data_IF_603751291924
#
_entry.id   IF_603751291924
#
_cell.length_a   1.000
_cell.length_b   1.000
_cell.length_c   1.000
_cell.angle_alpha   90.00
_cell.angle_beta   90.00
_cell.angle_gamma   90.00
#
_symmetry.space_group_name_H-M   'P 1'
#
loop_
_entity.id
_entity.type
_entity.pdbx_description
1 polymer ?
#
# COMPACT_ATOMS: atom_id res chain seq x y z
N UNK A 1 27.21 -28.80 28.46
CA UNK A 1 26.11 -28.77 27.98
C UNK A 1 24.94 -29.77 28.49
N UNK A 2 25.15 -30.75 28.21
CA UNK A 2 24.08 -31.90 28.48
C UNK A 2 23.99 -32.32 29.76
N UNK A 3 24.74 -32.10 30.72
CA UNK A 3 24.41 -31.89 31.91
C UNK A 3 23.72 -31.22 32.78
N UNK A 4 23.78 -29.99 32.42
CA UNK A 4 22.57 -28.58 32.88
C UNK A 4 21.32 -28.94 31.97
N UNK A 5 21.47 -29.66 31.17
CA UNK A 5 20.06 -29.21 30.09
C UNK A 5 19.52 -30.70 30.26
N UNK A 6 20.11 -31.52 31.16
CA UNK A 6 19.20 -33.02 31.67
C UNK A 6 19.18 -33.52 30.17
N UNK A 7 19.52 -33.24 28.59
CA UNK A 7 19.72 -33.49 27.55
C UNK A 7 20.94 -35.20 27.91
N UNK A 8 19.70 -36.52 27.55
CA UNK A 8 20.62 -37.22 26.68
C UNK A 8 21.38 -36.96 25.41
N UNK A 9 22.78 -37.24 25.58
CA UNK A 9 23.50 -37.16 23.80
C UNK A 9 22.89 -38.38 22.90
N UNK A 10 22.36 -39.39 23.44
CA UNK A 10 21.27 -40.15 22.28
C UNK A 10 20.55 -39.84 21.67
N UNK A 11 19.67 -38.71 22.12
CA UNK A 11 18.56 -37.74 21.83
C UNK A 11 19.05 -36.92 20.15
N UNK A 12 20.58 -37.02 19.96
CA UNK A 12 20.86 -36.75 18.95
C UNK A 12 21.10 -37.37 18.16
N UNK A 13 20.48 -38.58 18.07
CA UNK A 13 20.42 -39.77 17.14
C UNK A 13 19.44 -40.03 16.71
N UNK A 14 18.96 -39.82 15.28
CA UNK A 14 17.38 -40.42 15.18
C UNK A 14 17.20 -41.44 14.86
N UNK A 15 16.47 -42.34 15.53
CA UNK A 15 16.29 -44.07 14.86
C UNK A 15 15.03 -43.97 13.67
N UNK A 16 14.08 -42.98 14.24
CA UNK A 16 12.78 -42.92 13.77
C UNK A 16 12.44 -41.58 12.69
N UNK A 17 12.41 -41.41 11.63
CA UNK A 17 11.85 -40.01 10.59
C UNK A 17 10.71 -40.27 10.62
N UNK A 18 10.18 -38.92 11.21
CA UNK A 18 8.58 -38.20 11.42
C UNK A 18 8.71 -38.18 9.78
N UNK A 19 7.34 -38.78 9.36
CA UNK A 19 6.71 -37.89 7.93
C UNK A 19 5.63 -37.12 8.33
N UNK A 20 5.45 -36.04 7.55
CA UNK A 20 4.21 -35.41 7.12
C UNK A 20 2.96 -35.95 6.70
N UNK A 21 2.17 -35.48 7.58
CA UNK A 21 0.71 -36.04 6.86
C UNK A 21 0.55 -35.75 5.49
N UNK A 22 -0.29 -36.69 4.35
CA UNK A 22 -0.29 -36.23 3.09
C UNK A 22 -1.25 -35.13 2.32
N UNK A 23 -1.51 -34.75 3.87
CA UNK A 23 -2.63 -33.14 3.36
C UNK A 23 -1.34 -32.11 3.40
N UNK A 24 -0.22 -32.07 4.11
CA UNK A 24 0.64 -31.14 4.08
C UNK A 24 1.74 -31.31 2.88
N UNK A 25 1.35 -32.34 2.35
CA UNK A 25 2.71 -32.80 1.10
C UNK A 25 1.51 -33.18 -0.19
N UNK A 26 0.28 -32.61 -0.60
CA UNK A 26 -0.82 -32.91 -1.65
C UNK A 26 0.12 -33.62 -2.74
N UNK A 27 -0.87 -34.45 -3.33
CA UNK A 27 -0.52 -34.79 -4.97
C UNK A 27 -1.68 -34.73 -5.41
N UNK A 28 -1.80 -33.75 -6.85
CA UNK A 28 -2.70 -33.02 -7.14
C UNK A 28 -3.26 -33.09 -8.71
N UNK A 29 -3.51 -34.39 -9.33
CA UNK A 29 -3.94 -34.49 -10.34
C UNK A 29 -4.05 -33.20 -11.09
N UNK A 30 -3.35 -32.92 -12.28
CA UNK A 30 -3.54 -31.70 -13.57
C UNK A 30 -4.46 -32.13 -14.55
N UNK A 31 -4.30 -31.22 -15.83
CA UNK A 31 -5.17 -31.65 -17.10
C UNK A 31 -4.17 -32.44 -17.84
N UNK A 32 -4.34 -33.67 -18.58
CA UNK A 32 -3.65 -34.36 -18.87
C UNK A 32 -2.92 -35.91 -18.81
N UNK A 33 -3.38 -36.35 -17.49
CA UNK A 33 -2.95 -37.41 -16.78
C UNK A 33 -1.72 -36.99 -15.80
N UNK A 34 -1.31 -35.44 -15.65
CA UNK A 34 0.12 -35.21 -15.07
C UNK A 34 -0.35 -34.76 -13.32
N UNK A 35 0.71 -34.98 -13.14
CA UNK A 35 -0.03 -34.97 -11.39
C UNK A 35 0.69 -33.86 -10.48
N UNK A 36 0.80 -32.47 -10.00
CA UNK A 36 1.71 -31.28 -9.25
C UNK A 36 1.88 -32.05 -7.73
N UNK A 37 2.63 -31.97 -7.29
CA UNK A 37 3.81 -33.10 -6.26
C UNK A 37 4.46 -31.84 -5.97
N UNK A 38 4.35 -32.00 -4.18
CA UNK A 38 5.10 -31.49 -3.70
C UNK A 38 6.66 -31.88 -3.59
N UNK A 39 7.83 -31.05 -3.59
CA UNK A 39 8.62 -31.41 -3.55
C UNK A 39 9.28 -32.44 -2.26
N UNK A 40 8.65 -32.34 -0.96
CA UNK A 40 8.78 -33.59 -0.28
C UNK A 40 8.82 -34.90 -0.41
N UNK A 41 7.57 -35.30 -0.97
CA UNK A 41 7.11 -36.46 -1.88
C UNK A 41 8.36 -36.82 -2.32
N UNK A 42 9.22 -36.10 -3.14
CA UNK A 42 10.73 -36.66 -4.27
C UNK A 42 11.34 -36.95 -2.85
N UNK A 43 11.90 -36.19 -1.90
CA UNK A 43 12.80 -36.16 -0.89
C UNK A 43 12.32 -37.48 0.49
N UNK A 44 11.94 -37.19 0.37
CA UNK A 44 10.72 -39.25 0.95
C UNK A 44 10.76 -40.21 0.60
N UNK A 45 10.57 -40.29 -1.00
CA UNK A 45 10.88 -41.02 -1.79
C UNK A 45 12.27 -41.38 -1.60
N UNK A 46 13.31 -41.02 -2.25
CA UNK A 46 14.58 -40.66 -1.79
C UNK A 46 15.67 -41.29 -0.63
N UNK A 47 14.88 -41.22 0.45
CA UNK A 47 15.50 -41.84 1.77
C UNK A 47 14.56 -43.08 1.94
N UNK A 48 13.18 -43.26 1.48
CA UNK A 48 12.80 -44.73 1.26
C UNK A 48 13.59 -45.41 0.43
N UNK A 49 13.88 -45.05 -0.94
CA UNK A 49 14.63 -45.88 -1.55
C UNK A 49 15.98 -46.16 -1.05
N UNK A 50 16.50 -45.31 -0.29
CA UNK A 50 18.18 -45.39 -0.31
C UNK A 50 18.05 -46.67 1.08
N UNK A 51 16.91 -46.05 2.04
CA UNK A 51 16.48 -47.21 3.39
C UNK A 51 16.35 -48.78 2.99
N UNK A 52 15.48 -48.87 1.62
CA UNK A 52 15.47 -49.81 1.53
C UNK A 52 16.88 -50.91 0.53
N UNK A 53 17.44 -50.08 -0.18
CA UNK A 53 18.30 -50.49 -0.85
C UNK A 53 19.57 -51.00 0.40
N UNK A 54 19.97 -50.32 1.56
CA UNK A 54 20.72 -50.55 2.51
C UNK A 54 19.88 -51.46 2.93
N UNK A 55 19.23 -51.59 3.62
CA UNK A 55 18.44 -53.02 4.11
C UNK A 55 18.40 -54.67 3.51
N UNK A 56 18.31 -54.36 2.03
CA UNK A 56 18.82 -55.33 1.09
C UNK A 56 20.56 -55.98 1.15
N UNK A 57 20.92 -54.82 0.79
CA UNK A 57 22.62 -54.82 0.70
C UNK A 57 22.87 -55.50 2.33
N UNK A 58 22.82 -55.16 3.94
CA UNK A 58 22.56 -55.47 4.88
C UNK A 58 22.58 -57.46 4.71
N UNK A 59 20.84 -57.37 4.37
CA UNK A 59 20.64 -58.95 4.27
C UNK A 59 21.24 -59.76 3.49
N UNK A 60 22.21 -59.33 2.15
CA UNK A 60 22.71 -60.13 1.21
C UNK A 60 24.06 -60.04 1.55
N UNK A 61 24.72 -59.51 3.09
CA UNK A 61 26.13 -59.45 3.50
C UNK A 61 27.15 -59.40 2.29
N UNK A 62 26.25 -57.79 1.81
CA UNK A 62 27.66 -57.51 0.49
C UNK A 62 28.52 -56.67 1.33
N UNK A 63 29.76 -56.38 0.87
CA UNK A 63 31.53 -55.89 0.92
C UNK A 63 30.90 -54.27 1.84
N UNK A 64 31.85 -54.53 3.17
CA UNK A 64 31.82 -53.37 3.97
C UNK A 64 32.00 -51.99 3.41
N UNK A 65 32.60 -52.15 2.30
CA UNK A 65 32.89 -50.84 1.42
C UNK A 65 31.49 -49.96 1.03
N UNK A 66 30.60 -50.96 0.64
CA UNK A 66 29.32 -51.01 -0.31
C UNK A 66 28.04 -50.87 1.20
N UNK A 67 28.10 -51.04 1.68
CA UNK A 67 27.06 -50.46 3.12
C UNK A 67 27.85 -49.35 3.41
N UNK A 68 28.84 -48.76 4.04
CA UNK A 68 29.28 -47.70 4.43
C UNK A 68 29.00 -46.53 2.94
N UNK A 69 29.21 -46.81 2.00
CA UNK A 69 28.47 -45.92 1.08
C UNK A 69 27.48 -45.45 0.93
N UNK A 70 26.45 -46.44 0.63
CA UNK A 70 24.71 -46.19 0.84
C UNK A 70 24.89 -45.76 2.16
N UNK A 71 25.20 -46.20 3.54
CA UNK A 71 24.66 -45.48 4.60
C UNK A 71 24.92 -44.08 4.60
N UNK A 72 26.12 -43.67 4.27
CA UNK A 72 26.30 -41.98 3.91
C UNK A 72 25.63 -41.83 2.64
N UNK A 73 25.19 -42.25 1.69
CA UNK A 73 24.18 -41.66 0.91
C UNK A 73 23.04 -41.50 1.79
N UNK A 74 22.23 -42.28 2.14
CA UNK A 74 21.54 -42.46 3.58
C UNK A 74 21.21 -41.13 4.00
N UNK A 75 22.30 -40.76 4.42
CA UNK A 75 22.59 -39.90 5.58
C UNK A 75 22.60 -38.50 4.97
N UNK A 76 23.21 -38.29 3.49
CA UNK A 76 23.09 -37.34 2.31
C UNK A 76 21.73 -37.08 1.99
N UNK A 77 20.56 -38.04 1.99
CA UNK A 77 19.11 -38.05 1.63
C UNK A 77 18.73 -37.64 2.97
N UNK A 78 18.54 -37.47 4.09
CA UNK A 78 18.02 -37.45 5.51
C UNK A 78 18.49 -36.11 5.51
N UNK A 79 19.84 -35.78 5.37
CA UNK A 79 20.31 -34.28 5.27
C UNK A 79 19.74 -33.21 4.68
N UNK A 80 19.68 -33.77 3.28
CA UNK A 80 18.62 -32.73 2.18
C UNK A 80 17.15 -32.68 2.59
N UNK A 81 16.47 -34.00 2.96
CA UNK A 81 14.79 -33.48 3.45
C UNK A 81 14.85 -32.16 4.54
N UNK A 82 15.59 -32.76 5.43
CA UNK A 82 15.76 -31.91 6.29
C UNK A 82 16.48 -30.26 6.18
N UNK A 83 17.51 -30.05 5.45
CA UNK A 83 17.96 -29.02 4.81
C UNK A 83 18.59 -28.71 3.62
N UNK A 84 17.77 -29.09 2.64
CA UNK A 84 18.67 -29.16 1.84
C UNK A 84 19.35 -28.05 1.17
N UNK A 85 20.86 -28.45 1.06
CA UNK A 85 21.44 -27.19 0.44
C UNK A 85 22.75 -26.95 1.74
N UNK A 86 22.59 -27.64 2.95
CA UNK A 86 23.30 -27.06 4.28
C UNK A 86 24.61 -27.46 4.06
N UNK A 87 24.87 -28.88 3.33
CA UNK A 87 26.28 -28.99 3.52
C UNK A 87 26.35 -29.87 2.14
N UNK A 88 26.75 -29.43 1.05
CA UNK A 88 27.26 -29.34 -0.13
C UNK A 88 26.41 -28.91 -1.36
N UNK A 89 26.41 -29.82 -2.50
CA UNK A 89 25.40 -29.10 -3.28
C UNK A 89 24.43 -29.51 -3.14
N UNK A 90 23.01 -28.62 -3.60
CA UNK A 90 21.83 -28.81 -3.14
C UNK A 90 21.14 -29.62 -4.06
N UNK A 91 20.26 -30.95 -3.23
CA UNK A 91 19.24 -31.92 -4.58
C UNK A 91 18.68 -30.87 -5.03
N UNK A 92 18.70 -31.13 -6.55
CA UNK A 92 17.89 -30.46 -7.45
C UNK A 92 16.50 -31.79 -8.22
N UNK A 93 15.24 -31.02 -8.66
CA UNK A 93 14.76 -31.94 -9.50
C UNK A 93 15.14 -31.78 -10.75
N UNK A 94 13.79 -32.01 -12.07
CA UNK A 94 14.35 -32.18 -13.04
C UNK A 94 14.39 -31.07 -13.91
N UNK A 95 13.83 -29.67 -12.77
CA UNK A 95 13.98 -28.17 -13.69
C UNK A 95 15.24 -27.83 -13.48
N UNK A 96 15.86 -28.69 -12.79
CA UNK A 96 17.66 -27.99 -12.27
C UNK A 96 17.23 -27.25 -11.04
N UNK A 97 16.07 -27.07 -10.76
CA UNK A 97 15.66 -26.48 -9.19
C UNK A 97 16.08 -26.65 -8.12
N UNK A 98 16.42 -26.20 -6.90
CA UNK A 98 16.86 -26.90 -5.30
C UNK A 98 15.29 -27.37 -4.93
N UNK A 99 15.18 -28.49 -4.99
CA UNK A 99 14.07 -29.14 -4.08
C UNK A 99 13.65 -28.38 -2.21
N UNK A 100 12.61 -27.90 -2.49
CA UNK A 100 12.65 -27.46 -1.26
C UNK A 100 12.38 -28.26 0.17
N UNK A 101 13.16 -28.55 0.98
CA UNK A 101 13.07 -28.94 2.33
C UNK A 101 12.06 -28.71 3.44
N UNK A 102 12.14 -29.70 4.33
CA UNK A 102 11.28 -28.96 5.43
C UNK A 102 11.88 -27.77 5.93
N UNK A 103 12.92 -27.50 6.37
CA UNK A 103 13.59 -26.00 6.38
C UNK A 103 13.32 -24.99 5.66
N UNK A 104 12.77 -24.90 4.54
CA UNK A 104 12.46 -23.94 3.49
C UNK A 104 11.03 -23.70 3.68
N UNK A 105 10.44 -25.10 4.74
CA UNK A 105 9.30 -24.97 4.25
C UNK A 105 8.66 -23.82 5.34
N UNK A 106 9.36 -23.44 6.57
CA UNK A 106 9.78 -22.97 8.03
C UNK A 106 10.03 -21.64 7.75
N UNK A 107 11.38 -21.91 6.87
CA UNK A 107 12.36 -20.35 7.14
C UNK A 107 12.17 -19.60 5.36
N UNK A 108 12.40 -18.26 5.75
CA UNK A 108 12.74 -16.99 4.97
C UNK A 108 11.75 -16.59 4.61
N UNK A 109 11.17 -15.84 3.26
CA UNK A 109 10.34 -14.61 2.83
C UNK A 109 8.96 -15.88 2.38
N UNK A 110 9.13 -17.01 1.86
CA UNK A 110 8.51 -18.23 1.10
C UNK A 110 7.93 -19.24 2.33
N UNK A 111 8.81 -19.23 3.60
CA UNK A 111 8.13 -20.22 4.77
C UNK A 111 6.61 -20.02 5.16
N UNK A 112 6.63 -20.66 6.28
CA UNK A 112 5.26 -20.57 6.93
C UNK A 112 5.26 -19.37 7.91
N UNK A 113 6.20 -18.85 8.92
CA UNK A 113 5.98 -18.16 9.37
C UNK A 113 5.87 -16.70 9.06
N UNK A 114 6.81 -16.65 7.95
CA UNK A 114 6.38 -15.43 7.33
C UNK A 114 5.42 -15.07 6.29
N UNK A 115 4.65 -15.95 5.55
CA UNK A 115 3.98 -16.23 4.49
C UNK A 115 2.52 -16.71 5.11
N UNK A 116 2.42 -16.87 6.43
CA UNK A 116 1.08 -17.43 6.31
C UNK A 116 0.70 -17.14 8.19
N UNK A 117 1.58 -17.10 9.57
CA UNK A 117 1.73 -16.95 10.55
C UNK A 117 1.98 -15.51 10.66
N UNK A 118 3.14 -15.18 10.18
CA UNK A 118 3.13 -13.38 11.19
C UNK A 118 2.47 -12.23 10.26
N UNK A 119 1.63 -12.69 8.75
CA UNK A 119 0.57 -12.27 7.98
C UNK A 119 0.29 -13.13 6.98
N UNK A 120 -0.39 -12.81 6.12
CA UNK A 120 -1.80 -13.02 5.29
C UNK A 120 -1.87 -12.60 4.15
N UNK A 121 -2.52 -13.09 3.23
CA UNK A 121 -2.94 -11.97 1.93
C UNK A 121 -4.25 -12.32 2.47
N UNK A 122 -4.68 -11.13 2.15
CA UNK A 122 -6.56 -10.78 2.48
C UNK A 122 -6.79 -10.19 1.18
N UNK A 123 -8.54 -10.55 1.57
CA UNK A 123 -9.31 -9.70 0.20
C UNK A 123 -9.91 -9.05 0.53
N UNK A 124 -10.68 -8.17 -0.64
CA UNK A 124 -11.05 -6.43 -0.25
C UNK A 124 -10.14 -5.69 -0.38
N UNK A 125 -8.82 -6.21 -1.02
CA UNK A 125 -7.37 -5.49 -0.89
C UNK A 125 -7.10 -5.08 -1.98
N UNK A 126 -6.66 -3.98 -2.71
CA UNK A 126 -5.94 -3.14 -3.81
C UNK A 126 -4.37 -2.80 -3.54
N UNK A 127 -3.75 -2.52 -4.78
CA UNK A 127 -2.83 -1.69 -5.09
C UNK A 127 -2.56 -0.73 -5.88
N UNK A 128 -2.12 0.29 -5.92
CA UNK A 128 -2.08 1.31 -7.11
C UNK A 128 -1.22 2.54 -6.80
N UNK A 129 -0.76 2.70 -7.94
CA UNK A 129 0.57 3.73 -8.02
C UNK A 129 -0.40 5.40 -7.19
N UNK A 130 0.70 6.16 -6.64
CA UNK A 130 0.00 7.29 -5.37
C UNK A 130 0.00 8.65 -6.62
N UNK A 131 -0.39 9.33 -6.35
CA UNK A 131 -0.43 10.63 -7.15
C UNK A 131 -1.11 12.13 -6.12
N UNK A 132 -0.32 12.99 -5.93
CA UNK A 132 -0.79 14.33 -5.44
C UNK A 132 -2.38 14.79 -5.72
N UNK A 133 -2.74 14.97 -4.37
CA UNK A 133 -4.41 15.46 -4.46
C UNK A 133 -4.21 16.67 -3.77
N UNK A 134 -3.90 18.22 -3.97
CA UNK A 134 -3.72 19.04 -3.05
C UNK A 134 -5.26 19.75 -3.01
N UNK A 135 -6.48 19.18 -3.36
CA UNK A 135 -7.80 19.43 -3.22
C UNK A 135 -8.20 18.78 -2.11
N UNK A 136 -7.92 17.77 -1.70
CA UNK A 136 -8.83 17.04 -1.10
C UNK A 136 -8.19 17.44 0.75
N UNK A 137 -8.99 17.13 1.02
CA UNK A 137 -9.09 17.65 2.88
C UNK A 137 -8.57 16.50 3.68
N UNK A 138 -7.66 16.75 4.68
CA UNK A 138 -6.67 15.65 4.82
C UNK A 138 -7.21 14.81 5.42
N UNK A 139 -8.32 14.23 5.76
CA UNK A 139 -8.99 12.91 6.06
C UNK A 139 -9.53 12.36 4.51
N UNK A 140 -9.35 12.58 3.43
CA UNK A 140 -9.62 12.55 2.32
C UNK A 140 -8.51 11.98 1.61
N UNK A 141 -9.22 10.52 0.71
CA UNK A 141 -8.42 9.94 0.02
C UNK A 141 -9.05 9.87 -1.77
N UNK A 142 -7.95 10.09 -3.06
CA UNK A 142 -9.24 10.03 -3.92
C UNK A 142 -9.03 8.23 -4.53
N UNK A 143 -9.69 7.60 -4.35
CA UNK A 143 -10.01 6.33 -5.04
C UNK A 143 -10.46 6.19 -6.32
N UNK A 144 -9.70 5.72 -7.34
CA UNK A 144 -10.19 5.06 -8.56
C UNK A 144 -11.48 4.66 -8.68
N UNK A 145 -12.51 5.21 -9.39
CA UNK A 145 -14.28 4.55 -9.56
C UNK A 145 -14.00 3.11 -10.34
N UNK A 146 -12.78 2.09 -10.78
CA UNK A 146 -12.88 1.27 -11.52
C UNK A 146 -12.84 0.18 -10.01
N UNK A 147 -11.99 0.71 -9.72
CA UNK A 147 -10.93 -0.32 -8.09
C UNK A 147 -11.95 0.09 -7.90
N UNK A 148 -12.87 1.12 -6.68
CA UNK A 148 -13.69 1.26 -5.64
C UNK A 148 -14.68 0.10 -6.15
N UNK A 149 -14.75 -0.10 -7.54
CA UNK A 149 -16.19 -0.94 -7.92
C UNK A 149 -15.67 -2.53 -7.48
N UNK A 150 -13.97 -2.73 -7.97
CA UNK A 150 -14.24 -4.37 -7.33
C UNK A 150 -14.16 -3.77 -5.92
N UNK A 151 -13.15 -3.41 -5.15
CA UNK A 151 -13.40 -3.29 -3.95
C UNK A 151 -14.42 -3.68 -3.18
N UNK A 152 -15.73 -3.22 -3.48
CA UNK A 152 -17.08 -2.94 -3.50
C UNK A 152 -18.09 -3.84 -3.30
N UNK A 153 -17.87 -4.45 -4.47
CA UNK A 153 -18.45 -5.76 -4.69
C UNK A 153 -19.79 -5.87 -3.95
N UNK A 154 -19.07 -6.39 -2.75
CA UNK A 154 -20.36 -7.47 -1.78
C UNK A 154 -21.66 -6.23 -1.43
N UNK A 155 -21.58 -4.86 -0.86
CA UNK A 155 -21.82 -4.25 -0.90
C UNK A 155 -23.09 -3.44 -2.04
N UNK A 156 -22.19 -3.07 -3.06
CA UNK A 156 -23.30 -3.19 -3.97
C UNK A 156 -24.12 -4.24 -4.54
N UNK A 157 -23.62 -5.18 -4.36
CA UNK A 157 -25.09 -6.41 -4.79
C UNK A 157 -25.99 -6.52 -3.47
N UNK A 158 -25.40 -6.28 -2.11
CA UNK A 158 -26.23 -6.14 -1.31
C UNK A 158 -27.61 -4.89 -1.64
N UNK A 159 -26.83 -3.86 -2.14
CA UNK A 159 -27.83 -2.76 -1.85
C UNK A 159 -28.76 -3.13 -3.05
N UNK A 160 -28.06 -3.43 -4.32
CA UNK A 160 -29.06 -3.72 -5.62
C UNK A 160 -30.40 -4.31 -5.23
N UNK A 161 -29.57 -5.47 -4.47
CA UNK A 161 -30.93 -6.45 -4.12
C UNK A 161 -31.95 -6.12 -3.33
N UNK A 162 -31.06 -5.51 -2.14
CA UNK A 162 -32.40 -4.39 -1.27
C UNK A 162 -33.43 -3.09 -1.87
N UNK A 163 -32.72 -2.55 -3.01
CA UNK A 163 -34.01 -1.80 -3.71
C UNK A 163 -34.52 -2.40 -4.66
N UNK A 164 -34.41 -4.05 -4.64
CA UNK A 164 -35.15 -4.38 -5.74
C UNK A 164 -34.73 -4.38 -7.47
N UNK A 165 -33.70 -3.60 -7.59
CA UNK A 165 -33.25 -3.71 -8.85
C UNK A 165 -32.41 -4.81 -9.89
N UNK A 166 -32.04 -5.38 -8.87
CA UNK A 166 -31.73 -6.88 -9.32
C UNK A 166 -32.43 -8.17 -8.57
N UNK A 167 -33.35 -8.82 -9.21
CA UNK A 167 -33.82 -10.18 -8.28
C UNK A 167 -33.03 -11.05 -7.92
N UNK A 168 -32.10 -11.34 -8.34
CA UNK A 168 -30.67 -12.43 -8.20
C UNK A 168 -29.25 -11.74 -8.28
N UNK A 169 -28.49 -12.44 -7.09
CA UNK A 169 -27.25 -11.87 -7.57
C UNK A 169 -26.11 -12.17 -8.78
N UNK A 170 -27.51 -13.27 -9.41
CA UNK A 170 -26.18 -13.20 -11.00
C UNK A 170 -26.75 -12.17 -11.65
N UNK A 171 -28.14 -11.97 -11.45
CA UNK A 171 -28.13 -10.39 -12.33
C UNK A 171 -27.64 -9.20 -12.11
N UNK A 172 -27.59 -8.68 -10.72
CA UNK A 172 -26.75 -7.76 -9.90
C UNK A 172 -25.02 -7.89 -10.64
N UNK A 173 -24.69 -9.04 -10.77
CA UNK A 173 -23.58 -9.76 -10.86
C UNK A 173 -23.26 -9.02 -12.41
N UNK A 174 -23.99 -9.50 -13.62
CA UNK A 174 -24.20 -9.11 -14.79
C UNK A 174 -24.28 -7.48 -14.93
N UNK A 175 -25.03 -6.47 -14.24
CA UNK A 175 -25.04 -5.16 -14.00
C UNK A 175 -23.82 -4.46 -13.56
N UNK A 176 -23.14 -5.06 -12.45
CA UNK A 176 -22.09 -4.29 -12.27
C UNK A 176 -20.70 -4.84 -13.21
N UNK A 177 -20.86 -6.08 -14.15
CA UNK A 177 -19.74 -6.01 -15.39
C UNK A 177 -19.81 -5.52 -16.42
N UNK A 178 -21.65 -5.07 -16.73
CA UNK A 178 -21.86 -3.87 -17.53
C UNK A 178 -21.43 -2.83 -17.32
N UNK A 179 -21.39 -2.30 -16.07
CA UNK A 179 -21.51 -1.02 -15.63
C UNK A 179 -22.29 -0.14 -15.89
N UNK A 180 -23.57 -0.16 -15.38
CA UNK A 180 -24.73 0.09 -16.23
C UNK A 180 -24.75 1.45 -14.81
N UNK A 181 -25.44 3.05 -15.46
CA UNK A 181 -25.32 4.11 -15.09
C UNK A 181 -25.51 3.81 -13.31
N UNK A 182 -26.86 3.29 -12.96
CA UNK A 182 -27.28 2.96 -11.74
C UNK A 182 -26.44 2.35 -10.44
N UNK A 183 -25.34 1.62 -11.18
CA UNK A 183 -23.90 0.71 -10.57
C UNK A 183 -23.34 2.29 -9.75
N UNK A 184 -23.11 3.09 -10.70
CA UNK A 184 -21.98 4.51 -9.93
C UNK A 184 -22.95 5.27 -9.03
N UNK A 185 -23.80 5.32 -8.97
CA UNK A 185 -25.32 6.08 -8.25
C UNK A 185 -25.43 5.45 -6.81
N UNK A 186 -25.57 4.19 -6.67
CA UNK A 186 -25.34 3.03 -6.04
C UNK A 186 -23.67 2.78 -5.63
N UNK A 187 -22.56 2.97 -5.56
CA UNK A 187 -21.19 2.86 -5.37
C UNK A 187 -21.04 4.13 -4.99
N UNK A 188 -21.64 5.70 -5.15
CA UNK A 188 -21.15 6.58 -4.32
C UNK A 188 -21.84 6.73 -3.17
N UNK A 189 -22.99 6.09 -2.74
CA UNK A 189 -23.90 5.74 -1.74
C UNK A 189 -23.21 4.93 -0.65
N UNK A 190 -22.79 3.89 -1.08
CA UNK A 190 -22.12 2.67 -0.18
C UNK A 190 -20.68 3.47 0.11
N UNK A 191 -20.28 4.34 -0.53
CA UNK A 191 -18.51 4.94 -0.64
C UNK A 191 -19.03 5.77 0.43
N UNK A 192 -19.55 6.85 0.48
CA UNK A 192 -20.47 7.56 1.79
C UNK A 192 -20.07 7.18 3.15
N UNK A 193 -19.13 7.68 3.66
CA UNK A 193 -19.09 7.08 5.17
C UNK A 193 -18.72 5.95 5.46
N UNK A 194 -17.76 5.29 4.41
CA UNK A 194 -17.51 4.06 4.37
C UNK A 194 -15.49 4.21 4.56
N UNK A 195 -15.32 4.33 5.91
CA UNK A 195 -13.53 4.63 6.04
C UNK A 195 -12.89 3.39 5.00
N UNK A 196 -11.97 3.89 3.98
CA UNK A 196 -10.79 2.83 3.42
C UNK A 196 -9.44 3.01 4.70
N UNK A 197 -8.81 2.04 4.48
CA UNK A 197 -6.94 2.27 4.93
C UNK A 197 -6.27 1.61 3.93
N UNK A 198 -5.59 3.03 4.06
CA UNK A 198 -3.91 3.37 3.23
C UNK A 198 -3.06 2.21 3.84
N UNK A 199 -1.69 1.89 3.05
CA UNK A 199 -0.49 1.22 3.40
C UNK A 199 0.37 1.30 2.55
N UNK A 200 1.49 1.98 3.33
CA UNK A 200 2.77 2.34 1.87
C UNK A 200 3.93 1.46 2.95
N UNK A 201 4.34 0.50 2.19
CA UNK A 201 5.57 -0.74 2.64
C UNK A 201 6.61 -0.01 2.41
N UNK A 202 7.75 0.12 3.47
CA UNK A 202 7.92 -0.97 4.64
C UNK A 202 6.67 -0.02 5.93
N UNK A 203 5.92 -0.53 6.37
CA UNK A 203 5.34 -0.30 7.36
C UNK A 203 6.47 0.13 8.45
N UNK A 204 7.06 1.25 8.92
CA UNK A 204 8.00 1.56 10.02
C UNK A 204 7.22 1.36 11.63
N UNK A 205 6.27 2.36 11.40
CA UNK A 205 5.22 2.97 12.61
C UNK A 205 3.90 3.04 12.25
N UNK A 206 3.13 2.97 13.48
CA UNK A 206 1.53 2.92 13.32
C UNK A 206 0.80 3.64 12.58
N UNK A 207 1.70 5.22 12.03
CA UNK A 207 1.36 6.28 10.95
C UNK A 207 1.59 5.64 9.51
N UNK A 208 2.21 4.75 9.19
CA UNK A 208 2.29 3.84 7.98
C UNK A 208 0.95 3.17 7.94
N UNK A 209 -0.13 3.07 8.26
CA UNK A 209 -1.46 3.10 8.01
C UNK A 209 -2.38 3.55 8.66
N UNK A 210 -3.52 4.54 8.05
CA UNK A 210 -4.23 5.35 7.87
C UNK A 210 -5.83 5.39 7.70
N UNK A 211 -6.27 5.72 7.87
CA UNK A 211 -8.31 5.38 7.39
C UNK A 211 -7.95 7.06 6.77
N UNK A 212 -9.01 6.56 5.60
CA UNK A 212 -9.15 8.04 4.98
C UNK A 212 -10.98 7.84 4.35
N UNK A 213 -11.01 8.82 4.21
CA UNK A 213 -12.73 8.70 3.62
C UNK A 213 -12.29 8.94 2.01
N UNK A 214 -12.97 7.83 1.31
CA UNK A 214 -12.78 7.63 -0.23
C UNK A 214 -13.15 8.60 -0.86
N UNK A 215 -13.35 9.53 -1.97
CA UNK A 215 -13.42 10.34 -2.47
C UNK A 215 -13.20 10.09 -4.64
N UNK A 216 -14.34 9.53 -5.29
CA UNK A 216 -14.48 8.64 -6.51
C UNK A 216 -13.85 9.91 -7.36
N UNK A 217 -12.65 9.43 -8.12
CA UNK A 217 -11.93 9.96 -8.86
C UNK A 217 -11.89 9.35 -10.35
N UNK A 218 -11.73 9.75 -11.38
CA UNK A 218 -11.49 9.43 -12.76
C UNK A 218 -9.84 9.72 -12.76
N UNK A 219 -9.64 8.12 -13.81
CA UNK A 219 -7.75 7.72 -13.41
C UNK A 219 -7.59 6.21 -12.80
N UNK A 220 -6.48 6.06 -12.70
CA UNK A 220 -5.88 4.80 -12.26
C UNK A 220 -4.91 4.52 -10.82
N UNK A 221 -4.61 5.90 -10.48
CA UNK A 221 -3.84 6.63 -9.32
C UNK A 221 -4.66 7.00 -8.36
N UNK A 222 -4.29 6.03 -6.93
CA UNK A 222 -4.45 6.61 -5.59
C UNK A 222 -4.44 8.06 -5.65
N UNK A 223 -5.08 9.09 -5.09
CA UNK A 223 -4.77 10.25 -4.98
C UNK A 223 -4.14 10.58 -3.14
N UNK A 224 -3.75 11.43 -3.05
CA UNK A 224 -3.18 11.52 -1.03
C UNK A 224 -3.10 12.87 -1.47
N UNK A 225 -3.09 13.54 0.57
CA UNK A 225 -2.87 14.85 0.85
C UNK A 225 -1.70 15.17 0.51
N UNK A 226 -1.15 15.83 0.59
CA UNK A 226 0.58 15.86 0.20
C UNK A 226 1.30 16.42 1.82
N UNK A 227 0.22 16.55 2.61
CA UNK A 227 0.91 16.68 4.51
C UNK A 227 0.53 15.19 4.58
N UNK A 228 0.18 14.40 4.59
CA UNK A 228 0.10 12.74 5.22
C UNK A 228 1.13 12.09 4.09
N UNK A 229 1.93 12.52 3.32
CA UNK A 229 3.33 12.43 2.86
C UNK A 229 4.34 11.46 3.60
N UNK A 230 4.18 12.53 4.51
CA UNK A 230 5.48 12.52 5.67
C UNK A 230 5.11 11.34 6.83
N UNK A 231 3.86 11.36 6.99
CA UNK A 231 3.65 9.95 8.11
C UNK A 231 4.25 8.86 7.40
N UNK A 232 3.70 8.72 5.99
CA UNK A 232 3.99 7.30 5.47
C UNK A 232 5.30 7.23 4.91
N UNK A 233 6.34 8.17 4.55
CA UNK A 233 7.78 8.55 4.35
C UNK A 233 7.32 8.36 2.71
N UNK A 234 6.30 8.61 1.91
CA UNK A 234 6.00 8.47 0.28
C UNK A 234 6.43 9.82 -0.33
N UNK A 235 6.83 9.11 -1.25
CA UNK A 235 7.21 10.40 -2.77
C UNK A 235 6.00 9.80 -3.94
N UNK A 236 6.10 10.62 -4.91
CA UNK A 236 5.29 10.52 -6.00
C UNK A 236 5.96 10.43 -7.30
N UNK A 237 7.09 9.73 -6.88
CA UNK A 237 7.99 9.47 -7.57
C UNK A 237 7.79 8.09 -8.55
N UNK A 238 6.60 7.45 -8.41
CA UNK A 238 6.15 5.94 -8.82
C UNK A 238 5.88 5.18 -7.62
N UNK A 239 5.74 5.69 -6.36
CA UNK A 239 5.44 4.67 -5.35
C UNK A 239 4.13 3.84 -5.54
N UNK A 240 3.84 3.20 -4.72
CA UNK A 240 2.62 2.39 -4.64
C UNK A 240 2.15 2.10 -3.76
N UNK A 241 0.43 2.66 -3.03
CA UNK A 241 0.11 1.78 -1.44
C UNK A 241 -0.70 0.65 -2.26
N UNK A 242 -0.91 0.27 -0.94
CA UNK A 242 -2.27 -0.86 -0.81
C UNK A 242 -3.29 -0.63 -0.09
N UNK A 243 -4.53 -0.35 -0.56
CA UNK A 243 -5.93 -0.29 -0.32
C UNK A 243 -6.23 -1.49 0.48
N UNK A 244 -7.34 -0.94 1.52
CA UNK A 244 -8.05 -2.15 2.42
C UNK A 244 -9.43 -1.66 2.74
N UNK A 245 -10.27 -2.25 2.57
CA UNK A 245 -12.03 -2.07 3.06
C UNK A 245 -12.49 -2.85 4.07
N UNK A 246 -12.58 -2.24 5.57
CA UNK A 246 -13.17 -2.82 6.66
C UNK A 246 -14.30 -3.01 6.30
N UNK A 247 -14.87 -4.37 6.62
CA UNK A 247 -15.90 -4.93 6.42
C UNK A 247 -16.86 -5.00 7.61
N UNK A 248 -16.78 -5.07 8.62
CA UNK A 248 -17.25 -5.08 9.69
C UNK A 248 -17.85 -3.79 10.59
N UNK A 249 -18.99 -3.48 10.90
CA UNK A 249 -18.98 -2.45 11.43
C UNK A 249 -18.42 -1.92 12.73
N UNK A 250 -17.56 -2.79 13.09
CA UNK A 250 -16.54 -2.70 14.32
C UNK A 250 -15.35 -2.16 13.70
N UNK A 251 -14.52 -3.01 12.54
CA UNK A 251 -13.70 -2.63 11.93
C UNK A 251 -13.90 -1.17 11.82
N UNK A 252 -15.17 -0.61 10.98
CA UNK A 252 -14.90 0.73 10.61
C UNK A 252 -15.35 1.67 11.30
N UNK A 253 -15.96 1.01 12.75
CA UNK A 253 -15.84 1.81 14.07
C UNK A 253 -14.01 2.46 14.26
N UNK A 254 -13.44 1.66 14.29
CA UNK A 254 -12.00 1.70 14.83
C UNK A 254 -11.32 2.35 13.64
N UNK A 255 -11.32 1.99 12.44
CA UNK A 255 -10.73 2.88 11.22
C UNK A 255 -11.45 4.14 11.09
N UNK A 256 -12.39 4.70 11.30
CA UNK A 256 -13.21 5.84 12.46
C UNK A 256 -12.65 7.12 13.20
N UNK A 257 -12.66 6.10 14.50
CA UNK A 257 -11.80 6.72 15.52
C UNK A 257 -11.09 7.00 16.18
N UNK A 258 -9.51 5.67 15.61
CA UNK A 258 -8.51 5.62 15.79
C UNK A 258 -7.32 5.72 15.08
N UNK A 259 -7.94 5.82 13.59
CA UNK A 259 -7.03 5.31 12.24
C UNK A 259 -7.05 6.64 11.19
N UNK A 260 -8.27 7.18 11.29
CA UNK A 260 -8.20 8.44 10.64
C UNK A 260 -7.63 9.26 10.83
N UNK A 261 -6.99 10.09 9.47
CA UNK A 261 -5.31 10.68 9.43
C UNK A 261 -5.74 11.99 10.28
N UNK A 262 -6.81 12.58 10.54
CA UNK A 262 -7.30 14.00 11.16
C UNK A 262 -7.20 13.82 12.29
N UNK A 263 -7.34 12.69 13.21
CA UNK A 263 -6.89 11.96 14.18
C UNK A 263 -5.55 11.38 14.98
N UNK A 264 -4.52 11.28 14.46
CA UNK A 264 -3.19 10.52 13.76
C UNK A 264 -2.50 12.00 13.73
N UNK A 265 -2.04 13.09 14.12
CA UNK A 265 -1.82 13.92 13.76
C UNK A 265 -0.14 14.62 14.24
N UNK A 266 0.20 13.71 15.66
CA UNK A 266 1.08 13.89 16.58
C UNK A 266 1.93 12.35 16.70
N UNK A 267 3.18 12.64 16.41
CA UNK A 267 4.10 11.81 16.20
C UNK A 267 4.27 10.77 17.60
N UNK A 268 3.77 9.37 17.47
CA UNK A 268 4.33 8.61 19.06
C UNK A 268 5.47 8.66 19.73
N UNK A 269 6.75 9.40 19.01
CA UNK A 269 7.95 9.15 19.47
C UNK A 269 8.13 10.85 20.27
N UNK A 270 8.02 11.74 19.78
CA UNK A 270 8.49 12.77 20.72
C UNK A 270 6.90 13.58 20.96
N UNK A 271 5.55 13.50 20.79
CA UNK A 271 4.59 14.22 20.21
C UNK A 271 4.43 15.02 19.38
N UNK A 272 5.65 15.58 18.60
CA UNK A 272 5.84 17.06 17.37
C UNK A 272 4.53 16.35 16.28
N UNK A 273 4.11 17.51 15.83
CA UNK A 273 3.30 17.54 14.55
C UNK A 273 4.18 16.64 13.49
N UNK A 274 3.01 15.60 12.37
CA UNK A 274 3.43 15.16 11.48
C UNK A 274 3.14 15.96 10.76
N UNK A 275 2.20 16.33 10.16
CA UNK A 275 1.39 17.07 9.18
C UNK A 275 2.23 18.48 9.13
N UNK A 276 3.15 18.63 8.62
CA UNK A 276 4.34 19.69 8.52
C UNK A 276 4.47 20.38 7.01
N UNK A 277 3.98 21.39 6.56
CA UNK A 277 4.65 21.44 4.94
C UNK A 277 5.99 21.33 5.26
N UNK A 278 6.44 21.06 3.80
CA UNK A 278 7.94 20.53 3.89
C UNK A 278 8.62 20.73 2.05
N UNK A 279 9.75 21.20 2.42
CA UNK A 279 10.31 21.08 1.03
C UNK A 279 9.45 22.25 -0.20
N UNK A 280 9.15 21.99 -0.92
CA UNK A 280 8.45 22.48 -2.12
C UNK A 280 7.20 23.65 -1.59
N UNK A 281 6.47 22.91 -0.77
CA UNK A 281 5.28 23.89 0.13
C UNK A 281 5.68 24.71 0.73
N UNK A 282 6.86 24.81 1.74
CA UNK A 282 7.93 25.92 2.40
C UNK A 282 8.38 26.93 1.33
N UNK A 283 8.50 26.40 0.24
CA UNK A 283 9.31 27.12 -0.81
C UNK A 283 8.17 28.24 -1.28
N UNK A 284 7.06 27.13 -1.46
CA UNK A 284 5.70 28.04 -2.15
C UNK A 284 5.33 28.68 -1.26
N UNK A 285 5.00 28.37 -0.16
CA UNK A 285 4.63 29.35 1.33
C UNK A 285 5.01 30.96 1.23
N UNK A 286 6.30 30.70 1.63
CA UNK A 286 7.58 31.78 1.53
C UNK A 286 7.20 32.32 0.12
N UNK A 287 6.94 31.85 -1.30
CA UNK A 287 6.82 33.00 -2.62
C UNK A 287 5.65 33.59 -2.41
N UNK A 288 4.52 33.07 -1.81
CA UNK A 288 3.44 33.80 -1.88
C UNK A 288 3.77 34.90 -0.66
N UNK A 289 4.14 34.24 0.43
CA UNK A 289 4.08 35.70 1.63
C UNK A 289 5.42 36.53 1.20
N UNK A 290 6.13 36.52 0.10
CA UNK A 290 7.06 37.03 -0.01
C UNK A 290 6.70 38.56 -0.54
N UNK A 291 7.01 39.37 0.82
CA UNK A 291 6.70 41.11 0.49
C UNK A 291 7.56 41.55 -0.75
N UNK A 292 7.39 42.30 -1.47
CA UNK A 292 8.39 43.16 -2.05
C UNK A 292 8.10 44.63 -2.01
N UNK A 293 9.33 45.24 -0.50
CA UNK A 293 9.14 46.48 -0.20
C UNK A 293 10.00 47.31 -1.28
N UNK A 294 9.10 48.29 -1.52
CA UNK A 294 9.95 49.38 -2.51
C UNK A 294 9.50 51.04 -2.30
N UNK A 295 9.85 51.64 -1.35
CA UNK A 295 9.73 52.51 -0.59
C UNK A 295 9.41 52.73 0.67
N UNK A 296 9.16 51.48 1.13
CA UNK A 296 7.92 51.62 2.39
C UNK A 296 6.76 50.78 2.14
N UNK A 297 6.54 50.72 1.25
CA UNK A 297 4.86 49.76 0.97
C UNK A 297 5.03 48.55 0.05
N UNK A 298 4.30 47.73 0.15
CA UNK A 298 3.77 46.18 -0.55
C UNK A 298 3.39 46.47 -1.53
N UNK A 299 4.20 46.22 -2.83
CA UNK A 299 3.83 46.26 -4.28
C UNK A 299 3.37 45.26 -4.72
N UNK A 300 2.43 44.74 -5.05
CA UNK A 300 1.78 44.17 -5.46
C UNK A 300 1.99 44.31 -7.19
N UNK A 301 3.14 43.70 -7.94
CA UNK A 301 2.86 43.85 -9.24
C UNK A 301 2.03 43.05 -10.08
N UNK A 302 1.53 43.77 -11.08
CA UNK A 302 -0.10 43.70 -11.81
C UNK A 302 0.67 42.33 -12.89
N UNK A 303 1.73 41.65 -12.98
CA UNK A 303 2.75 40.85 -14.01
C UNK A 303 1.63 39.39 -13.49
N UNK A 304 1.60 39.20 -11.92
CA UNK A 304 0.95 37.91 -11.13
C UNK A 304 -0.52 38.07 -11.11
N UNK A 305 -1.03 39.35 -11.01
CA UNK A 305 -3.29 39.06 -10.58
C UNK A 305 -3.41 40.22 -11.78
N UNK A 306 -3.99 40.34 -12.46
CA UNK A 306 -5.10 41.04 -13.26
C UNK A 306 -6.74 41.16 -12.81
N UNK A 307 -6.48 42.63 -11.92
CA UNK A 307 -8.31 42.33 -11.71
C UNK A 307 -9.43 42.05 -13.07
N UNK A 308 -10.20 41.08 -12.46
CA UNK A 308 -11.37 40.76 -13.51
C UNK A 308 -12.07 41.95 -14.69
N UNK A 309 -11.66 43.01 -14.37
CA UNK A 309 -12.29 44.28 -14.90
C UNK A 309 -10.99 45.00 -16.05
N UNK A 310 -10.16 44.36 -16.38
CA UNK A 310 -8.92 44.76 -17.24
C UNK A 310 -9.25 44.81 -18.44
N UNK A 311 -9.32 45.54 -19.71
CA UNK A 311 -9.62 45.58 -21.13
C UNK A 311 -8.73 44.42 -21.58
N UNK A 312 -8.80 43.17 -22.59
CA UNK A 312 -7.76 42.07 -22.66
C UNK A 312 -6.76 42.21 -23.72
N UNK A 313 -6.70 43.46 -24.09
CA UNK A 313 -5.38 44.59 -24.57
C UNK A 313 -4.62 44.61 -23.91
N UNK A 314 -4.28 44.57 -22.35
CA UNK A 314 -3.57 44.67 -21.70
C UNK A 314 -2.66 43.54 -21.21
N UNK A 315 -3.36 42.86 -21.59
CA UNK A 315 -2.99 41.29 -20.71
C UNK A 315 -1.81 40.64 -21.75
N UNK A 316 -0.64 40.54 -20.88
CA UNK A 316 0.73 40.48 -20.80
C UNK A 316 1.53 41.34 -20.99
N UNK A 317 1.52 42.88 -20.43
CA UNK A 317 1.87 44.05 -20.17
C UNK A 317 2.24 43.82 -19.07
N UNK A 318 3.29 44.34 -18.89
CA UNK A 318 4.05 44.65 -17.19
C UNK A 318 3.30 46.17 -16.90
N UNK A 319 3.34 46.66 -15.82
CA UNK A 319 2.81 47.89 -15.10
C UNK A 319 4.01 48.81 -15.42
N UNK A 320 5.08 48.76 -15.79
CA UNK A 320 6.27 49.32 -16.05
C UNK A 320 5.99 50.16 -17.57
N UNK A 321 5.55 48.92 -18.83
CA UNK A 321 5.39 48.62 -20.10
C UNK A 321 3.78 49.63 -20.31
N UNK A 322 3.17 50.15 -19.52
CA UNK A 322 1.77 51.06 -19.74
C UNK A 322 2.28 52.24 -20.06
N UNK A 323 1.44 53.02 -21.04
CA UNK A 323 1.13 54.26 -21.06
C UNK A 323 1.02 55.26 -19.60
N UNK A 324 1.23 56.63 -19.38
CA UNK A 324 0.59 56.95 -18.65
C UNK A 324 -0.86 56.87 -18.27
N UNK A 325 -1.48 57.68 -20.02
CA UNK A 325 -2.54 57.34 -19.73
C UNK A 325 -3.21 56.02 -19.69
N UNK A 326 -3.31 54.75 -19.22
CA UNK A 326 -3.41 53.36 -19.33
C UNK A 326 -3.09 53.29 -18.01
N UNK A 327 -1.72 53.43 -17.30
CA UNK A 327 -1.56 53.68 -15.73
C UNK A 327 -2.45 54.54 -14.76
N UNK A 328 -3.20 55.68 -15.86
CA UNK A 328 -4.65 56.82 -14.95
C UNK A 328 -5.54 55.55 -15.00
N UNK A 329 -6.02 55.02 -15.73
CA UNK A 329 -7.12 54.08 -16.05
C UNK A 329 -7.27 52.69 -15.00
N UNK A 330 -5.89 52.58 -14.43
CA UNK A 330 -5.76 51.02 -14.03
C UNK A 330 -4.84 51.65 -12.88
N UNK A 331 -4.62 52.15 -11.97
CA UNK A 331 -3.84 52.44 -10.91
C UNK A 331 -3.49 51.12 -9.79
N UNK A 332 -2.28 51.22 -9.53
CA UNK A 332 -1.46 50.56 -8.46
C UNK A 332 -2.13 50.06 -7.42
N UNK A 333 -2.70 49.50 -6.96
CA UNK A 333 -3.15 49.59 -5.51
C UNK A 333 -1.87 48.94 -4.50
N UNK A 334 -1.35 50.06 -3.65
CA UNK A 334 -0.77 49.94 -3.26
C UNK A 334 -1.06 49.85 -1.34
N UNK A 335 -0.33 49.18 -1.08
CA UNK A 335 -1.38 48.47 0.64
C UNK A 335 0.45 48.49 1.59
N UNK A 336 0.52 49.20 2.81
CA UNK A 336 1.59 49.43 3.55
C UNK A 336 1.88 48.05 4.32
N UNK A 337 0.91 47.15 4.85
CA UNK A 337 0.89 46.12 5.94
C UNK A 337 -0.17 45.06 5.63
N UNK A 338 -0.29 43.33 6.10
CA UNK A 338 -1.24 42.72 5.60
C UNK A 338 -2.40 43.26 6.54
N UNK A 339 -2.89 43.91 7.19
CA UNK A 339 -3.86 44.40 8.23
C UNK A 339 -4.38 45.38 7.25
N UNK A 340 -4.01 46.34 6.54
CA UNK A 340 -4.75 47.33 5.29
C UNK A 340 -5.20 46.19 4.19
N UNK A 341 -4.11 44.83 3.75
CA UNK A 341 -4.44 44.33 2.70
C UNK A 341 -6.13 43.63 3.40
N UNK A 342 -5.99 43.22 4.55
CA UNK A 342 -7.54 42.15 4.75
C UNK A 342 -8.61 43.44 5.06
N UNK A 343 -8.65 44.58 5.45
CA UNK A 343 -9.23 45.94 5.25
C UNK A 343 -9.62 45.90 4.13
N UNK A 344 -8.75 46.14 2.96
CA UNK A 344 -9.36 46.26 1.38
C UNK A 344 -10.12 45.02 1.21
N UNK A 345 -9.38 43.46 1.20
CA UNK A 345 -10.39 43.07 0.91
C UNK A 345 -11.95 42.63 1.82
N UNK A 346 -11.68 43.15 2.84
CA UNK A 346 -13.22 43.13 3.65
C UNK A 346 -14.73 44.08 3.52
N UNK A 347 -13.64 45.12 2.34
CA UNK A 347 -14.35 45.98 1.79
C UNK A 347 -14.93 46.04 0.70
N UNK A 348 -14.16 44.66 -0.22
CA UNK A 348 -14.29 44.21 -1.46
C UNK A 348 -13.38 45.06 -2.26
N UNK A 349 -12.83 45.88 -1.88
CA UNK A 349 -11.90 47.03 -2.57
C UNK A 349 -10.50 46.09 -4.04
N UNK A 350 -10.49 44.61 -3.01
CA UNK A 350 -9.30 43.82 -3.27
C UNK A 350 -10.54 42.86 -4.09
N UNK A 351 -10.51 42.01 -5.53
CA UNK A 351 -10.99 41.34 -5.89
C UNK A 351 -10.70 40.06 -5.77
N UNK A 352 -11.16 38.60 -5.94
CA UNK A 352 -10.82 37.08 -6.19
C UNK A 352 -9.51 36.85 -5.84
N UNK A 353 -8.25 37.32 -5.93
CA UNK A 353 -7.31 36.57 -5.89
C UNK A 353 -6.53 36.27 -5.01
N UNK A 354 -7.15 36.71 -3.91
CA UNK A 354 -6.52 35.91 -2.08
C UNK A 354 -7.60 34.39 -2.18
N UNK A 355 -8.61 34.48 -3.24
CA UNK A 355 -9.88 33.46 -3.43
C UNK A 355 -9.25 32.17 -3.68
N UNK A 356 -8.29 32.41 -5.05
CA UNK A 356 -7.51 31.48 -5.86
C UNK A 356 -6.14 30.99 -4.68
N UNK A 357 -5.76 31.75 -3.65
CA UNK A 357 -4.45 31.31 -2.80
C UNK A 357 -5.07 31.04 -1.25
N UNK A 358 -4.85 29.88 -0.82
CA UNK A 358 -6.00 29.55 -0.01
C UNK A 358 -4.58 29.87 0.92
N UNK A 359 -4.72 31.20 1.93
CA UNK A 359 -4.13 31.51 2.91
C UNK A 359 -4.01 30.57 4.18
N UNK A 360 -3.18 30.07 4.57
CA UNK A 360 -2.78 29.38 6.14
C UNK A 360 -4.26 29.85 7.09
N UNK A 361 -4.68 30.53 6.69
CA UNK A 361 -5.79 31.25 8.01
C UNK A 361 -7.02 30.55 7.45
N UNK A 362 -7.40 29.96 5.98
CA UNK A 362 -8.57 29.66 5.44
C UNK A 362 -8.63 28.33 5.24
N UNK A 363 -8.02 27.34 6.34
CA UNK A 363 -7.72 25.61 6.19
C UNK A 363 -8.19 25.80 8.04
N UNK A 364 -8.78 26.90 8.53
CA UNK A 364 -9.52 26.31 9.98
C UNK A 364 -11.26 25.44 9.38
#
# INVERSE_FOLDING_TARGET
>A
GFQRSGIKPEWMVMDVLPVLPPDLRPLVPLDGGRFATSDLNDLYRRVINRNNRLKRLLELKAPDIIVRNEKRMLQEAVDSLLDNGRRGKAMTGPSKRPLKSLADMIKGKGGRFRQNLLGKRVDYSGRSVITVGPYLKLHQCGLPKLMALELFKPFIFNKLELRGLAPTIKAAKKMVENQDPVVWDILEEVIYEHPVMLNRAPTLHRLGIQAFEPLLIEGKAIQLHPLVCAAFNADFDGDQMAIHVPLSAEAQAEARLLMLSANNLLRPQDGGPVTVPTQDMVLGSYYLTFERFENGYCQMTNDEYWPENIDFALAGKTYDELTDEEKANNPLNIYRDEDEVLMAYSEHIIGCLLYTSPSPRDVE
#
